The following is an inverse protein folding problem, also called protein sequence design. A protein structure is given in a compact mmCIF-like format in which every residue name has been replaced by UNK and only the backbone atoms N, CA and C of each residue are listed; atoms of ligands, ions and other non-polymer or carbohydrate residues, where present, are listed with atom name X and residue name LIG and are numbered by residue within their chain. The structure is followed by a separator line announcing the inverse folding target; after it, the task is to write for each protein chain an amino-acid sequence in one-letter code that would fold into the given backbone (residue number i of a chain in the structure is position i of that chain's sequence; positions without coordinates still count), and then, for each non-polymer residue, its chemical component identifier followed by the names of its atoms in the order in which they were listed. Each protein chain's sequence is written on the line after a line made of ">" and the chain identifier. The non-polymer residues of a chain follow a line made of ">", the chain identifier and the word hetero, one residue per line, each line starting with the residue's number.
data_IF_092455191257
#
_entry.id   IF_092455191257
#
_cell.length_a   1.000
_cell.length_b   1.000
_cell.length_c   1.000
_cell.angle_alpha   90.00
_cell.angle_beta   90.00
_cell.angle_gamma   90.00
#
_symmetry.space_group_name_H-M   'P 1'
#
loop_
_entity.id
_entity.type
_entity.pdbx_description
1 polymer ?
#
# COMPACT_ATOMS: atom_id res chain seq x y z
N UNK A 1 -2.73 21.59 -32.17
CA UNK A 1 -2.81 21.31 -31.15
C UNK A 1 -4.27 20.38 -31.31
N UNK A 2 -5.49 21.32 -31.98
CA UNK A 2 -6.41 20.59 -32.47
C UNK A 2 -6.55 19.19 -32.82
N UNK A 3 -5.72 18.92 -33.71
CA UNK A 3 -5.25 17.33 -34.32
C UNK A 3 -5.03 16.60 -33.62
N UNK A 4 -4.48 16.63 -32.22
CA UNK A 4 -3.93 15.56 -31.40
C UNK A 4 -5.22 15.30 -30.44
N UNK A 5 -6.47 16.75 -30.30
CA UNK A 5 -7.00 16.20 -29.43
C UNK A 5 -8.21 15.43 -30.19
N UNK A 6 -8.84 15.52 -31.62
CA UNK A 6 -9.65 15.23 -32.10
C UNK A 6 -8.95 13.87 -32.33
N UNK A 7 -7.80 13.09 -33.12
CA UNK A 7 -7.02 11.67 -32.92
C UNK A 7 -7.77 10.99 -31.15
N UNK A 8 -7.24 11.57 -29.67
CA UNK A 8 -7.46 11.39 -28.93
C UNK A 8 -9.20 11.35 -28.64
N UNK A 9 -10.30 11.45 -28.96
CA UNK A 9 -11.44 11.53 -28.97
C UNK A 9 -12.00 10.30 -29.80
N UNK A 10 -11.88 10.63 -30.91
CA UNK A 10 -11.92 9.72 -31.67
C UNK A 10 -11.33 8.14 -31.37
N UNK A 11 -10.26 8.08 -31.11
CA UNK A 11 -9.41 7.09 -30.59
C UNK A 11 -9.74 6.17 -29.16
N UNK A 12 -10.58 6.73 -28.21
CA UNK A 12 -11.14 6.92 -27.28
C UNK A 12 -12.28 5.09 -26.77
N UNK A 13 -12.72 4.80 -27.65
CA UNK A 13 -13.17 3.95 -27.75
C UNK A 13 -12.37 2.96 -28.17
N UNK A 14 -11.09 2.51 -29.08
CA UNK A 14 -9.99 1.90 -29.11
C UNK A 14 -9.25 1.83 -28.00
N UNK A 15 -9.25 2.92 -27.03
CA UNK A 15 -7.99 2.47 -26.04
C UNK A 15 -8.98 1.93 -24.50
N UNK A 16 -10.00 2.11 -25.16
CA UNK A 16 -11.14 1.21 -23.64
C UNK A 16 -11.07 -0.02 -24.34
N UNK A 17 -11.14 -0.56 -25.02
CA UNK A 17 -11.31 -2.11 -25.55
C UNK A 17 -9.35 -2.13 -25.21
N UNK A 18 -8.74 -1.79 -25.39
CA UNK A 18 -7.33 -2.05 -25.33
C UNK A 18 -6.72 -2.15 -23.66
N UNK A 19 -7.69 -1.62 -23.43
CA UNK A 19 -7.56 -1.83 -21.85
C UNK A 19 -8.61 -2.88 -21.14
N UNK A 20 -9.34 -3.30 -21.58
CA UNK A 20 -10.55 -4.14 -21.61
C UNK A 20 -9.28 -5.61 -21.72
N UNK A 21 -9.04 -5.98 -23.05
CA UNK A 21 -8.17 -6.56 -23.45
C UNK A 21 -6.87 -7.35 -22.99
N UNK A 22 -5.99 -5.77 -21.99
CA UNK A 22 -4.75 -5.83 -21.40
C UNK A 22 -5.39 -6.62 -19.86
N UNK A 23 -6.77 -6.40 -19.28
CA UNK A 23 -6.98 -6.47 -17.97
C UNK A 23 -7.55 -8.19 -17.86
N UNK A 24 -8.01 -8.68 -18.81
CA UNK A 24 -8.31 -9.95 -19.46
C UNK A 24 -7.09 -10.81 -19.71
N UNK A 25 -6.28 -10.59 -20.23
CA UNK A 25 -5.47 -11.31 -20.36
C UNK A 25 -4.12 -11.79 -19.18
N UNK A 26 -3.69 -10.58 -18.50
CA UNK A 26 -3.38 -10.49 -17.46
C UNK A 26 -4.09 -11.20 -15.87
N UNK A 27 -5.49 -11.21 -15.94
CA UNK A 27 -6.34 -12.03 -14.98
C UNK A 27 -6.30 -13.38 -15.61
N UNK A 28 -6.29 -13.88 -16.90
CA UNK A 28 -6.36 -14.96 -17.23
C UNK A 28 -5.08 -15.62 -16.91
N UNK A 29 -3.77 -15.07 -17.39
CA UNK A 29 -2.20 -15.31 -17.37
C UNK A 29 -2.17 -15.55 -15.48
N UNK A 30 -2.64 -15.03 -14.72
CA UNK A 30 -2.98 -14.78 -12.82
C UNK A 30 -3.27 -15.71 -12.46
N UNK A 31 -4.70 -16.38 -13.04
CA UNK A 31 -5.54 -17.89 -12.49
C UNK A 31 -4.96 -19.10 -13.52
N UNK A 32 -4.38 -18.96 -14.37
CA UNK A 32 -3.53 -20.13 -15.01
C UNK A 32 -2.52 -20.22 -13.58
N UNK A 33 -1.54 -19.25 -13.70
CA UNK A 33 -0.45 -19.56 -13.14
C UNK A 33 -0.45 -19.72 -11.30
N UNK A 34 -1.68 -18.84 -10.87
CA UNK A 34 -2.62 -19.69 -9.35
C UNK A 34 -2.68 -21.09 -8.98
N UNK A 35 -3.22 -21.56 -10.41
CA UNK A 35 -3.73 -23.52 -10.13
C UNK A 35 -4.76 -23.50 -9.08
N UNK A 36 -4.22 -24.15 -8.34
CA UNK A 36 -5.33 -24.51 -7.37
C UNK A 36 -5.24 -24.09 -6.41
N UNK A 37 -4.95 -22.71 -5.91
CA UNK A 37 -4.75 -22.41 -4.81
C UNK A 37 -5.89 -21.39 -4.53
N UNK A 38 -6.45 -21.33 -3.54
CA UNK A 38 -7.46 -20.97 -2.94
C UNK A 38 -7.62 -18.84 -2.85
N UNK A 39 -8.06 -18.40 -3.63
CA UNK A 39 -7.80 -17.08 -3.69
C UNK A 39 -8.42 -16.55 -2.25
N UNK A 40 -9.52 -17.00 -1.83
CA UNK A 40 -9.91 -16.97 -0.03
C UNK A 40 -9.34 -16.48 0.85
N UNK A 41 -8.52 -17.69 0.54
CA UNK A 41 -7.08 -18.54 2.04
C UNK A 41 -5.92 -17.17 1.48
N UNK A 42 -5.33 -17.31 0.45
CA UNK A 42 -4.71 -16.09 0.01
C UNK A 42 -5.17 -14.94 0.10
N UNK A 43 -5.93 -14.22 -0.07
CA UNK A 43 -6.37 -12.75 0.81
C UNK A 43 -6.42 -12.84 2.08
N UNK A 44 -6.80 -13.76 2.69
CA UNK A 44 -6.51 -13.82 4.17
C UNK A 44 -5.43 -14.07 4.84
N UNK A 45 -4.79 -14.82 3.93
CA UNK A 45 -3.15 -14.50 4.02
C UNK A 45 -2.47 -13.33 4.20
N UNK A 46 -2.99 -12.21 3.28
CA UNK A 46 -2.69 -11.00 2.69
C UNK A 46 -3.15 -9.81 3.95
N UNK A 47 -4.22 -10.55 4.53
CA UNK A 47 -5.10 -9.44 5.66
C UNK A 47 -4.29 -9.28 6.68
N UNK A 48 -3.84 -10.89 7.20
CA UNK A 48 -2.62 -10.89 8.37
C UNK A 48 -1.44 -10.36 7.88
N UNK A 49 -1.00 -10.65 6.47
CA UNK A 49 0.47 -9.78 6.46
C UNK A 49 0.35 -8.08 6.95
N UNK A 50 -0.72 -7.47 6.12
CA UNK A 50 -0.76 -6.21 6.17
C UNK A 50 -1.05 -5.74 7.53
N UNK A 51 -1.77 -6.52 8.40
CA UNK A 51 -1.94 -6.24 10.25
C UNK A 51 -1.11 -6.08 10.89
N UNK A 52 0.39 -7.09 10.39
CA UNK A 52 1.50 -7.35 10.95
C UNK A 52 2.15 -5.94 10.62
N UNK A 53 2.23 -6.17 9.35
CA UNK A 53 3.29 -4.59 9.02
C UNK A 53 2.40 -3.34 8.92
N UNK A 54 0.93 -2.95 9.03
CA UNK A 54 0.79 -1.74 9.68
C UNK A 54 0.49 -1.55 11.26
N UNK A 55 1.08 -2.34 12.09
CA UNK A 55 1.34 -1.93 13.66
C UNK A 55 2.19 -0.81 13.96
N UNK A 56 1.69 -0.19 14.66
CA UNK A 56 2.36 1.57 14.94
C UNK A 56 3.99 0.91 15.52
N UNK A 57 4.91 1.59 15.25
CA UNK A 57 6.30 1.63 15.18
C UNK A 57 6.20 1.74 16.86
N UNK A 58 6.87 0.84 17.19
CA UNK A 58 7.67 0.54 18.73
C UNK A 58 8.22 1.67 19.46
N UNK A 59 7.89 2.82 20.11
CA UNK A 59 8.53 3.63 20.36
C UNK A 59 9.32 3.31 21.69
N UNK A 60 10.51 4.27 21.62
CA UNK A 60 11.41 4.29 23.16
C UNK A 60 10.66 4.58 24.32
N UNK A 61 10.73 3.96 25.48
CA UNK A 61 10.39 4.50 26.39
C UNK A 61 11.92 4.06 27.46
N UNK A 62 11.50 5.10 28.64
CA UNK A 62 12.54 4.96 30.32
C UNK A 62 12.03 3.46 31.08
N UNK A 63 10.78 3.20 30.98
CA UNK A 63 9.72 2.11 31.77
C UNK A 63 9.70 1.16 31.09
N UNK A 64 10.31 0.93 29.39
CA UNK A 64 9.77 -0.28 28.61
C UNK A 64 9.94 -1.55 29.49
N UNK A 65 11.56 -1.70 29.87
CA UNK A 65 12.03 -2.57 30.40
C UNK A 65 11.22 -3.45 32.23
N UNK A 66 10.92 -2.06 32.72
CA UNK A 66 10.22 -1.65 33.88
C UNK A 66 9.17 -2.97 33.76
N UNK A 67 8.09 -2.69 32.56
CA UNK A 67 6.91 -3.32 32.55
C UNK A 67 7.04 -4.41 31.89
N UNK A 68 8.21 -4.62 31.19
CA UNK A 68 8.44 -6.16 30.40
C UNK A 68 8.66 -7.17 31.47
N UNK A 69 9.19 -6.99 32.29
CA UNK A 69 9.90 -7.38 33.23
C UNK A 69 8.30 -7.41 35.00
N UNK A 70 7.89 -6.38 34.84
CA UNK A 70 6.34 -6.55 35.98
C UNK A 70 5.42 -7.60 34.85
N UNK A 71 5.32 -7.74 33.81
CA UNK A 71 4.48 -8.45 33.16
C UNK A 71 5.09 -9.79 33.30
N UNK A 72 6.30 -10.54 33.14
CA UNK A 72 7.05 -11.67 33.47
C UNK A 72 6.37 -12.04 35.01
N UNK A 73 6.84 -11.16 35.70
CA UNK A 73 6.50 -11.70 37.51
C UNK A 73 4.90 -11.64 37.85
N UNK A 74 3.84 -10.93 36.97
CA UNK A 74 2.33 -10.87 37.03
C UNK A 74 1.82 -12.41 36.26
N UNK A 75 2.57 -12.75 35.25
CA UNK A 75 2.33 -14.29 34.84
C UNK A 75 3.19 -15.25 35.80
N UNK A 76 4.33 -14.70 36.12
CA UNK A 76 4.60 -15.80 37.08
C UNK A 76 3.96 -16.34 38.44
N UNK A 77 3.06 -15.34 38.95
CA UNK A 77 2.24 -15.27 40.34
C UNK A 77 1.01 -15.95 39.91
N UNK A 78 1.02 -15.81 38.42
CA UNK A 78 -0.91 -16.25 37.56
C UNK A 78 -0.22 -17.99 37.74
N UNK A 79 0.76 -18.03 37.14
CA UNK A 79 1.23 -20.07 37.11
C UNK A 79 1.09 -20.47 38.32
N UNK A 80 1.86 -19.71 39.42
CA UNK A 80 2.11 -20.31 40.28
C UNK A 80 0.36 -20.27 41.60
N UNK A 81 -0.30 -19.79 41.52
CA UNK A 81 -1.78 -19.38 41.51
C UNK A 81 -2.52 -20.93 40.59
N UNK A 82 -2.04 -21.02 39.69
CA UNK A 82 -2.78 -22.27 38.86
C UNK A 82 -2.16 -23.41 39.18
N UNK A 83 -1.01 -23.50 39.31
CA UNK A 83 -0.38 -24.83 40.37
C UNK A 83 -0.64 -25.23 41.26
N UNK A 84 -1.19 -24.18 42.21
CA UNK A 84 -2.39 -24.42 43.48
C UNK A 84 -3.17 -25.08 43.27
N UNK A 85 -4.07 -24.32 42.24
CA UNK A 85 -5.38 -24.69 42.06
C UNK A 85 -5.39 -26.22 41.17
N UNK A 86 -4.80 -26.60 40.55
CA UNK A 86 -4.03 -28.03 40.45
C UNK A 86 -4.14 -28.93 41.14
N UNK A 87 -3.27 -28.67 41.94
CA UNK A 87 -2.65 -29.44 43.69
C UNK A 87 -3.90 -29.54 44.31
N UNK A 88 -5.24 -28.64 44.31
CA UNK A 88 -6.05 -29.12 45.71
C UNK A 88 -6.81 -29.31 44.74
N UNK A 89 -7.15 -29.29 43.29
CA UNK A 89 -8.50 -30.22 42.05
C UNK A 89 -7.68 -31.31 42.53
N UNK A 90 -6.70 -32.06 42.26
CA UNK A 90 -5.96 -33.13 42.51
C UNK A 90 -5.75 -33.70 43.90
N UNK A 91 -6.04 -32.95 45.39
CA UNK A 91 -6.20 -33.31 46.34
C UNK A 91 -7.92 -33.73 46.46
N UNK A 92 -8.94 -33.05 45.92
CA UNK A 92 -10.33 -32.89 45.66
C UNK A 92 -10.69 -34.26 44.84
N UNK A 93 -10.10 -34.84 44.23
CA UNK A 93 -10.01 -35.92 43.10
C UNK A 93 -10.00 -37.41 44.14
N UNK A 94 -9.02 -37.27 44.84
CA UNK A 94 -8.77 -38.48 45.29
C UNK A 94 -9.85 -38.70 46.81
N UNK A 95 -10.55 -37.98 46.96
CA UNK A 95 -11.59 -37.84 48.16
C UNK A 95 -12.78 -38.40 47.19
N UNK A 96 -12.69 -38.53 45.70
CA UNK A 96 -14.11 -39.07 45.03
C UNK A 96 -14.10 -40.05 44.65
N UNK A 97 -12.68 -41.29 45.15
CA UNK A 97 -12.72 -42.28 44.48
C UNK A 97 -13.09 -43.49 44.91
N UNK A 98 -14.35 -43.10 46.42
CA UNK A 98 -14.16 -44.31 47.18
C UNK A 98 -15.51 -44.18 46.77
N UNK A 99 -16.22 -44.49 46.23
CA UNK A 99 -18.10 -44.63 45.47
C UNK A 99 -17.85 -45.22 43.89
N UNK A 100 -18.57 -46.33 44.08
CA UNK A 100 -18.61 -47.04 42.73
C UNK A 100 -20.76 -46.91 42.59
N UNK A 101 -20.58 -45.74 42.16
CA UNK A 101 -21.62 -45.77 41.22
C UNK A 101 -21.55 -45.03 39.60
N UNK A 102 -22.77 -45.41 39.25
CA UNK A 102 -22.54 -44.58 37.80
C UNK A 102 -22.97 -42.75 37.92
N UNK A 103 -23.04 -42.02 38.66
CA UNK A 103 -23.11 -40.96 39.17
C UNK A 103 -21.73 -40.48 39.43
N UNK A 104 -20.90 -41.25 40.09
CA UNK A 104 -19.80 -41.21 40.81
C UNK A 104 -18.71 -41.04 39.37
N UNK A 105 -18.88 -41.81 37.90
CA UNK A 105 -17.85 -41.96 36.94
C UNK A 105 -18.20 -40.69 36.12
N UNK A 106 -19.68 -40.19 36.21
CA UNK A 106 -19.81 -38.99 35.95
C UNK A 106 -18.76 -37.53 36.29
N UNK A 107 -19.00 -37.67 37.65
CA UNK A 107 -18.13 -36.47 38.61
C UNK A 107 -16.82 -36.62 38.65
N UNK A 108 -16.80 -37.69 38.19
CA UNK A 108 -14.79 -38.76 37.80
C UNK A 108 -14.14 -37.83 36.54
N UNK A 109 -15.23 -38.07 35.32
CA UNK A 109 -14.83 -37.65 33.81
C UNK A 109 -14.83 -35.98 33.65
N UNK A 110 -15.90 -35.35 34.75
CA UNK A 110 -16.17 -33.41 34.38
C UNK A 110 -14.60 -33.30 35.66
N UNK A 111 -14.29 -34.27 36.84
CA UNK A 111 -12.85 -33.96 37.26
C UNK A 111 -11.57 -33.90 36.36
N UNK A 112 -11.57 -35.13 35.69
CA UNK A 112 -10.74 -35.40 34.41
C UNK A 112 -10.20 -34.15 33.86
N UNK A 113 -11.76 -33.71 32.89
CA UNK A 113 -11.23 -32.74 31.91
C UNK A 113 -10.73 -31.24 33.01
N UNK A 114 -11.55 -31.19 34.50
CA UNK A 114 -11.26 -29.37 35.03
C UNK A 114 -9.10 -29.83 35.23
N UNK A 115 -9.18 -30.67 35.53
CA UNK A 115 -7.59 -31.31 35.61
C UNK A 115 -6.98 -31.05 34.14
N UNK A 116 -7.21 -31.02 33.32
CA UNK A 116 -6.44 -31.56 32.37
C UNK A 116 -6.55 -30.33 31.71
N UNK A 117 -7.33 -29.21 31.65
CA UNK A 117 -7.74 -27.86 31.45
C UNK A 117 -6.77 -26.81 32.08
N UNK A 118 -6.55 -27.16 33.44
CA UNK A 118 -5.50 -26.78 34.29
C UNK A 118 -4.30 -26.83 34.16
N UNK A 119 -3.52 -28.43 33.45
CA UNK A 119 -2.39 -28.96 33.07
C UNK A 119 -1.87 -28.02 32.09
N UNK A 120 -3.21 -27.97 30.55
CA UNK A 120 -3.23 -26.74 29.67
C UNK A 120 -2.60 -25.87 30.18
N UNK A 121 -3.41 -24.96 30.39
CA UNK A 121 -3.24 -23.62 31.21
C UNK A 121 -1.97 -23.29 31.54
N UNK A 122 -1.37 -24.49 32.79
CA UNK A 122 0.37 -24.02 33.55
C UNK A 122 1.01 -24.31 32.12
N UNK A 123 1.11 -25.30 30.99
CA UNK A 123 1.88 -25.76 30.07
C UNK A 123 1.97 -24.33 29.21
N UNK A 124 0.83 -23.76 28.71
CA UNK A 124 0.20 -22.58 28.21
C UNK A 124 1.17 -20.71 28.96
N UNK A 125 1.23 -21.56 29.84
CA UNK A 125 1.74 -20.18 30.75
C UNK A 125 3.28 -20.14 31.23
N UNK A 126 3.72 -21.29 31.40
CA UNK A 126 5.57 -21.71 31.44
C UNK A 126 5.91 -21.53 29.91
N UNK A 127 5.10 -22.04 28.99
CA UNK A 127 5.83 -21.39 27.53
C UNK A 127 5.80 -20.33 27.26
N UNK A 128 4.60 -18.92 27.66
CA UNK A 128 4.78 -17.81 27.76
C UNK A 128 5.74 -16.97 28.83
N UNK A 129 5.69 -17.74 29.86
CA UNK A 129 7.14 -16.87 30.91
C UNK A 129 8.75 -17.58 30.12
N UNK A 130 8.84 -18.87 29.59
CA UNK A 130 10.14 -19.03 29.01
C UNK A 130 10.06 -18.02 28.05
N UNK A 131 9.04 -18.09 26.88
CA UNK A 131 9.41 -16.95 25.92
C UNK A 131 9.96 -15.59 26.17
N UNK A 132 9.00 -15.09 27.01
CA UNK A 132 9.49 -13.78 27.46
C UNK A 132 10.63 -13.41 28.23
N UNK A 133 11.11 -14.22 29.11
CA UNK A 133 12.58 -14.54 29.71
C UNK A 133 13.91 -14.76 28.58
N UNK A 134 13.15 -15.57 27.65
CA UNK A 134 14.02 -16.03 26.29
C UNK A 134 14.44 -14.81 25.50
N UNK A 135 13.37 -13.70 25.38
CA UNK A 135 13.39 -12.63 24.10
C UNK A 135 13.94 -11.81 25.43
N UNK A 136 13.93 -11.51 26.56
CA UNK A 136 14.82 -10.77 27.26
C UNK A 136 16.34 -11.43 27.95
N UNK A 137 16.77 -12.28 27.19
CA UNK A 137 17.94 -13.37 27.14
C UNK A 137 18.41 -13.30 28.92
N UNK A 138 16.98 -13.60 29.43
CA UNK A 138 17.41 -13.75 31.13
C UNK A 138 17.06 -15.20 31.24
N UNK A 139 17.04 -15.84 30.76
CA UNK A 139 16.64 -17.39 31.16
C UNK A 139 17.48 -17.91 32.19
N UNK A 140 18.60 -17.27 32.51
CA UNK A 140 19.05 -17.83 33.88
C UNK A 140 19.16 -17.34 35.00
N UNK A 141 17.86 -16.33 34.85
CA UNK A 141 17.49 -15.57 35.61
C UNK A 141 15.68 -15.83 36.34
N UNK A 142 15.85 -17.31 36.90
CA UNK A 142 14.35 -17.19 37.47
C UNK A 142 14.09 -17.60 38.91
N UNK A 143 14.81 -16.40 39.66
CA UNK A 143 14.19 -15.93 40.77
C UNK A 143 13.63 -15.11 40.91
N UNK A 144 12.57 -14.85 42.02
CA UNK A 144 11.25 -13.99 41.98
C UNK A 144 12.47 -12.57 42.50
N UNK A 145 13.30 -12.45 43.47
CA UNK A 145 13.87 -11.30 43.91
C UNK A 145 14.86 -10.77 42.58
N UNK A 146 14.85 -11.99 41.64
CA UNK A 146 16.06 -11.37 40.52
C UNK A 146 15.51 -10.40 39.91
N UNK A 147 14.49 -11.06 39.01
CA UNK A 147 13.27 -10.44 38.36
C UNK A 147 13.02 -8.94 39.10
N UNK A 148 12.56 -8.64 40.08
CA UNK A 148 12.16 -7.72 40.99
C UNK A 148 13.36 -6.66 40.83
N UNK A 149 14.40 -7.34 41.51
CA UNK A 149 15.98 -6.44 41.41
C UNK A 149 15.83 -5.41 40.11
N UNK A 150 15.70 -6.88 38.49
CA UNK A 150 16.35 -6.11 37.48
C UNK A 150 15.04 -5.28 36.74
N UNK A 151 13.72 -5.17 37.71
CA UNK A 151 12.88 -4.28 37.49
C UNK A 151 13.04 -2.72 37.57
N UNK A 152 13.97 -2.53 37.96
CA UNK A 152 14.83 -1.00 39.01
C UNK A 152 16.14 -1.10 38.22
N UNK A 153 16.68 -1.54 37.09
CA UNK A 153 18.04 -1.66 36.75
C UNK A 153 17.70 -1.19 35.44
N UNK A 154 18.93 -0.22 35.38
CA UNK A 154 18.46 0.35 33.99
C UNK A 154 19.41 -0.26 32.52
N UNK A 155 19.56 -2.00 33.11
CA UNK A 155 20.03 -2.47 31.85
C UNK A 155 19.21 -3.17 30.88
N UNK A 156 18.05 -3.43 31.76
CA UNK A 156 16.89 -4.06 30.44
C UNK A 156 16.16 -3.00 30.47
N UNK A 157 16.44 -1.85 30.38
CA UNK A 157 15.45 -0.87 29.72
C UNK A 157 16.34 -0.42 28.53
N UNK A 158 17.65 -0.10 28.83
CA UNK A 158 18.70 -0.13 27.70
C UNK A 158 18.36 -0.66 26.30
N UNK A 159 18.83 -2.11 26.90
CA UNK A 159 18.33 -3.14 26.24
C UNK A 159 17.29 -3.77 25.16
N UNK A 160 16.07 -3.12 25.68
CA UNK A 160 15.05 -3.49 24.72
C UNK A 160 14.55 -1.68 24.08
N UNK A 161 15.57 -0.65 24.66
CA UNK A 161 15.17 0.48 23.53
C UNK A 161 16.23 0.67 22.58
N UNK A 162 17.17 -0.48 22.87
CA UNK A 162 18.21 -0.58 21.68
C UNK A 162 17.29 -1.43 20.42
N UNK A 163 16.82 -2.72 20.95
CA UNK A 163 15.90 -3.03 20.02
C UNK A 163 15.02 -2.51 19.27
N UNK A 164 13.91 -1.74 20.05
CA UNK A 164 13.36 -0.37 19.52
C UNK A 164 14.16 0.13 18.66
N UNK A 165 14.91 0.89 18.72
CA UNK A 165 16.18 1.34 17.68
C UNK A 165 16.26 0.44 16.45
N UNK A 166 16.51 -0.38 16.60
CA UNK A 166 17.06 -1.50 15.70
C UNK A 166 15.52 -1.70 14.70
N UNK A 167 14.73 -2.06 15.31
CA UNK A 167 13.37 -2.49 14.47
C UNK A 167 12.93 -0.77 13.61
N UNK A 168 12.67 0.13 14.48
CA UNK A 168 12.67 1.27 13.74
C UNK A 168 13.53 1.52 12.35
N UNK A 169 15.47 1.34 13.00
CA UNK A 169 16.35 1.16 11.77
C UNK A 169 16.09 0.46 10.43
N UNK A 170 15.66 -0.99 10.81
CA UNK A 170 15.10 -1.65 9.84
C UNK A 170 13.90 -1.13 8.95
N UNK A 171 13.27 -0.56 9.87
CA UNK A 171 12.10 -0.20 9.10
C UNK A 171 12.27 1.16 7.79
N UNK A 172 13.51 2.01 8.82
CA UNK A 172 13.65 3.32 7.56
C UNK A 172 14.57 2.54 6.29
N UNK A 173 15.42 1.85 6.70
CA UNK A 173 16.64 0.91 5.70
C UNK A 173 15.52 0.01 4.53
N UNK A 174 14.50 -0.27 4.95
CA UNK A 174 13.31 -1.12 4.16
C UNK A 174 12.93 -0.03 3.23
N UNK A 175 12.15 0.90 4.11
CA UNK A 175 11.56 2.23 3.18
C UNK A 175 12.06 3.34 2.28
N UNK A 176 13.36 3.29 2.76
CA UNK A 176 14.78 3.51 1.50
C UNK A 176 14.84 2.71 0.64
N UNK A 177 14.95 1.47 0.46
CA UNK A 177 15.07 0.17 -0.29
C UNK A 177 13.75 0.54 -1.40
N UNK A 178 13.00 0.13 -0.75
CA UNK A 178 11.57 0.43 -1.52
C UNK A 178 11.36 1.76 -2.63
N UNK A 179 11.52 2.67 -2.32
CA UNK A 179 11.79 4.11 -2.52
C UNK A 179 12.83 4.42 -3.65
N UNK A 180 13.84 3.66 -3.60
CA UNK A 180 14.93 3.83 -4.75
C UNK A 180 14.48 2.77 -5.76
N UNK A 181 14.50 1.36 -5.28
CA UNK A 181 13.49 0.71 -6.70
C UNK A 181 12.30 1.04 -7.54
N UNK A 182 11.61 1.97 -6.52
CA UNK A 182 10.22 2.70 -7.31
C UNK A 182 10.96 3.98 -8.07
N UNK A 183 11.75 4.75 -7.72
CA UNK A 183 12.84 5.45 -8.60
C UNK A 183 13.33 4.77 -9.84
N UNK A 184 13.74 3.61 -9.77
CA UNK A 184 14.76 2.66 -10.31
C UNK A 184 13.87 2.54 -11.47
N UNK A 185 12.83 1.86 -11.40
CA UNK A 185 11.46 1.69 -12.27
C UNK A 185 10.77 3.02 -12.75
N UNK A 186 10.61 3.71 -12.52
CA UNK A 186 9.96 4.99 -13.22
C UNK A 186 11.05 5.65 -13.90
N UNK A 187 12.86 5.82 -13.62
CA UNK A 187 13.28 5.96 -14.43
C UNK A 187 13.33 5.39 -15.78
N UNK A 188 13.64 3.85 -15.67
CA UNK A 188 13.44 2.83 -16.56
C UNK A 188 12.49 3.19 -17.88
N UNK A 189 11.29 3.47 -17.06
CA UNK A 189 10.15 3.56 -18.26
C UNK A 189 10.35 4.99 -18.68
N UNK A 190 10.60 5.93 -18.45
CA UNK A 190 11.11 7.54 -18.89
C UNK A 190 10.05 7.84 -18.81
N UNK A 191 9.17 7.91 -17.69
CA UNK A 191 7.67 8.46 -17.34
C UNK A 191 8.25 9.83 -16.17
N UNK A 192 9.41 10.30 -15.74
CA UNK A 192 9.49 11.47 -14.80
C UNK A 192 10.25 12.31 -15.35
N UNK A 193 9.68 13.49 -15.57
CA UNK A 193 10.01 14.92 -15.92
C UNK A 193 11.51 15.33 -14.53
N UNK A 194 12.35 15.86 -15.14
CA UNK A 194 13.30 16.11 -14.65
C UNK A 194 13.30 16.79 -12.76
N UNK A 195 12.61 17.54 -12.79
CA UNK A 195 11.80 17.79 -11.63
C UNK A 195 11.62 16.98 -10.90
N UNK A 196 10.47 15.77 -10.74
CA UNK A 196 10.34 14.90 -10.08
C UNK A 196 11.67 13.98 -10.19
N UNK A 197 12.48 13.82 -10.96
CA UNK A 197 13.68 13.42 -10.05
C UNK A 197 14.86 14.21 -8.88
N UNK A 198 14.96 15.25 -9.39
CA UNK A 198 15.27 15.99 -8.43
C UNK A 198 14.29 16.23 -7.24
N UNK A 199 13.06 16.09 -7.00
CA UNK A 199 12.36 15.79 -6.08
C UNK A 199 12.52 14.98 -5.09
N UNK A 200 12.48 13.68 -5.65
CA UNK A 200 12.75 12.59 -4.87
C UNK A 200 14.50 12.09 -4.94
N UNK A 201 14.74 12.80 -5.31
CA UNK A 201 16.36 12.80 -4.95
C UNK A 201 17.19 13.57 -3.76
N UNK A 202 16.21 14.52 -3.61
CA UNK A 202 16.42 15.48 -2.07
C UNK A 202 15.57 14.19 -1.07
N UNK A 203 14.71 14.23 -1.27
CA UNK A 203 13.51 13.18 -0.75
C UNK A 203 14.96 12.21 0.29
N UNK A 204 15.58 11.44 -0.74
CA UNK A 204 16.38 10.06 -0.23
C UNK A 204 17.75 10.77 0.46
N UNK A 205 18.04 11.77 0.22
CA UNK A 205 19.04 12.39 0.41
C UNK A 205 18.84 12.72 2.00
N UNK A 206 17.34 13.52 2.42
CA UNK A 206 17.36 14.11 3.57
C UNK A 206 16.65 12.54 4.53
N UNK A 207 16.07 11.41 4.31
CA UNK A 207 15.89 10.32 4.88
C UNK A 207 17.36 9.91 5.37
N UNK A 208 18.35 10.07 4.13
CA UNK A 208 19.88 8.89 4.70
C UNK A 208 20.24 9.78 5.82
N UNK A 209 20.53 11.09 6.07
CA UNK A 209 20.57 11.30 7.17
C UNK A 209 19.79 11.12 8.55
N UNK A 210 18.60 11.07 8.20
CA UNK A 210 17.80 10.26 9.47
C UNK A 210 18.07 8.95 9.87
N UNK A 211 18.75 8.17 8.98
CA UNK A 211 19.04 6.79 9.11
C UNK A 211 20.69 6.88 9.86
N UNK A 212 21.53 7.79 9.08
CA UNK A 212 22.83 8.18 10.37
C UNK A 212 22.35 8.48 11.89
N UNK A 213 21.40 9.48 11.61
CA UNK A 213 21.40 9.73 13.09
C UNK A 213 20.77 8.86 13.74
N UNK A 214 19.72 7.79 13.56
CA UNK A 214 19.53 6.36 14.15
C UNK A 214 20.81 5.37 14.60
N UNK A 215 21.36 5.33 13.61
CA UNK A 215 22.47 4.28 14.00
C UNK A 215 23.74 4.98 15.03
N UNK A 216 23.66 6.59 14.94
CA UNK A 216 24.68 7.40 16.00
C UNK A 216 23.66 7.12 17.23
N UNK A 217 22.44 7.08 17.64
CA UNK A 217 21.78 7.27 18.25
C UNK A 217 21.65 5.72 19.22
N UNK A 218 21.63 4.47 18.52
CA UNK A 218 21.71 3.11 18.51
C UNK A 218 22.91 2.74 19.31
N UNK A 219 24.27 3.23 18.44
CA UNK A 219 25.93 3.07 18.80
C UNK A 219 25.78 3.71 20.27
N UNK A 220 25.28 5.10 20.55
CA UNK A 220 25.42 5.31 21.64
C UNK A 220 24.96 4.49 23.00
N UNK A 221 23.49 4.52 22.50
CA UNK A 221 22.44 3.18 23.42
C UNK A 221 23.33 1.80 23.86
N UNK A 222 24.35 1.59 23.24
CA UNK A 222 25.27 0.59 22.63
C UNK A 222 25.89 0.60 23.89
N UNK A 223 26.70 1.96 23.98
CA UNK A 223 28.07 2.37 24.55
C UNK A 223 27.18 2.22 26.13
N UNK A 224 26.61 2.39 26.46
CA UNK A 224 25.57 3.13 27.55
C UNK A 224 25.22 1.50 28.36
N UNK A 225 24.60 0.66 27.23
CA UNK A 225 24.94 -0.65 27.58
C UNK A 225 26.25 -1.24 28.37
N UNK A 226 27.07 -1.03 27.06
CA UNK A 226 28.64 -1.79 27.47
C UNK A 226 29.10 -1.22 29.03
N UNK A 227 28.67 -0.01 29.23
CA UNK A 227 29.07 0.48 30.20
C UNK A 227 28.68 0.29 31.53
N UNK A 228 27.03 -0.47 31.79
CA UNK A 228 26.29 -1.01 32.74
C UNK A 228 27.14 -2.22 32.98
N UNK A 229 27.54 -3.59 32.14
CA UNK A 229 28.00 -4.71 31.98
C UNK A 229 29.57 -4.66 33.17
N UNK A 230 28.86 -5.68 34.04
CA UNK A 230 29.44 -5.57 35.47
C UNK A 230 29.30 -4.80 36.67
N UNK A 231 28.97 -4.05 36.27
CA UNK A 231 28.00 -3.23 37.60
C UNK A 231 26.26 -3.92 37.90
N UNK A 232 26.12 -3.39 39.23
CA UNK A 232 24.53 -3.90 39.40
C UNK A 232 24.60 -5.15 39.56
N UNK A 233 25.40 -6.02 39.56
CA UNK A 233 25.17 -7.41 39.63
C UNK A 233 24.84 -8.15 38.38
N UNK A 234 25.18 -7.57 36.91
CA UNK A 234 24.78 -7.70 35.49
C UNK A 234 26.15 -8.63 35.64
N UNK A 235 25.83 -10.15 35.03
CA UNK A 235 27.05 -10.66 34.58
C UNK A 235 28.08 -10.12 33.53
N UNK A 236 29.28 -10.50 33.46
CA UNK A 236 29.98 -10.17 32.53
C UNK A 236 30.42 -10.47 31.54
N UNK A 237 29.73 -11.49 30.94
CA UNK A 237 29.30 -12.41 30.38
C UNK A 237 28.04 -12.33 29.49
N UNK A 238 27.32 -11.23 29.94
CA UNK A 238 25.84 -10.50 29.18
C UNK A 238 26.33 -10.45 27.73
N UNK A 239 25.59 -11.01 26.66
CA UNK A 239 25.05 -10.95 25.02
C UNK A 239 25.25 -9.43 25.19
N UNK A 240 26.01 -8.22 24.46
CA UNK A 240 25.89 -7.73 24.37
C UNK A 240 25.88 -7.44 22.29
N UNK A 241 24.59 -6.35 21.73
CA UNK A 241 25.23 -6.17 20.45
C UNK A 241 26.45 -5.77 19.62
N UNK A 242 26.61 -6.18 18.19
CA UNK A 242 27.37 -5.33 17.80
C UNK A 242 27.53 -3.97 17.31
N UNK A 243 28.15 -3.18 17.47
CA UNK A 243 27.99 -1.85 16.43
C UNK A 243 27.69 -1.85 15.31
N UNK A 244 26.81 -1.22 14.93
CA UNK A 244 26.52 -0.76 13.60
C UNK A 244 27.08 -0.13 12.85
N UNK A 245 28.11 -0.30 11.43
CA UNK A 245 28.63 0.92 10.93
C UNK A 245 27.43 1.19 9.92
N UNK A 246 28.21 2.68 9.45
CA UNK A 246 27.32 2.80 8.15
C UNK A 246 27.46 2.32 6.47
N UNK A 247 28.69 1.54 6.40
CA UNK A 247 29.45 0.72 5.30
C UNK A 247 28.26 -0.50 5.08
N UNK A 248 27.69 -0.74 3.92
CA UNK A 248 27.10 -1.47 3.58
C UNK A 248 25.61 -1.94 4.37
N UNK A 249 25.43 -1.20 5.33
CA UNK A 249 24.08 -1.28 5.93
C UNK A 249 22.95 -0.99 5.04
N UNK A 250 23.08 0.10 3.97
CA UNK A 250 21.80 0.32 2.91
C UNK A 250 21.63 -1.10 2.01
N UNK A 251 22.61 -1.97 1.88
CA UNK A 251 22.42 -3.14 1.27
C UNK A 251 20.91 -4.13 1.91
N UNK A 252 21.02 -4.23 3.13
CA UNK A 252 20.16 -4.81 3.53
C UNK A 252 20.68 -6.73 3.45
N UNK A 253 22.18 -6.58 3.79
CA UNK A 253 22.27 -7.91 3.20
C UNK A 253 22.28 -8.70 4.55
N UNK A 254 22.21 -10.47 4.56
CA UNK A 254 22.04 -10.93 5.82
C UNK A 254 23.13 -11.44 6.43
N UNK A 255 23.95 -10.75 6.50
CA UNK A 255 25.53 -10.94 7.19
C UNK A 255 25.68 -9.77 7.83
N UNK A 256 24.81 -8.77 8.01
CA UNK A 256 24.77 -7.43 8.17
C UNK A 256 24.51 -7.65 9.79
N UNK A 257 25.43 -7.34 10.84
CA UNK A 257 25.47 -6.73 11.67
C UNK A 257 24.15 -7.01 12.59
N UNK A 258 23.25 -6.02 11.86
CA UNK A 258 21.74 -5.65 12.44
C UNK A 258 21.06 -6.88 12.04
N UNK A 259 21.18 -7.91 11.88
CA UNK A 259 20.44 -9.16 12.14
C UNK A 259 21.00 -9.56 12.97
N UNK A 260 21.94 -9.86 14.14
CA UNK A 260 22.35 -10.44 15.27
C UNK A 260 21.05 -10.86 16.86
N UNK A 261 20.63 -9.63 16.71
CA UNK A 261 19.59 -9.68 17.63
C UNK A 261 17.83 -10.06 17.33
N UNK A 262 18.11 -10.67 16.25
CA UNK A 262 17.00 -11.24 15.43
C UNK A 262 15.84 -12.08 16.59
N UNK A 263 16.48 -13.06 17.45
CA UNK A 263 16.02 -14.06 17.87
C UNK A 263 14.29 -13.53 18.70
N UNK A 264 14.34 -12.19 18.80
CA UNK A 264 12.90 -11.86 19.42
C UNK A 264 12.20 -11.79 18.55
N UNK A 265 12.23 -11.64 16.99
CA UNK A 265 10.76 -10.98 16.09
C UNK A 265 10.84 -12.06 15.51
N UNK A 266 11.07 -13.43 15.60
CA UNK A 266 10.58 -14.72 15.03
C UNK A 266 9.53 -14.80 16.75
N UNK A 267 9.65 -14.54 17.87
CA UNK A 267 8.73 -14.57 19.11
C UNK A 267 7.48 -14.00 19.23
N UNK A 268 7.48 -12.90 18.23
CA UNK A 268 5.83 -12.18 17.75
C UNK A 268 4.82 -13.67 17.35
N UNK A 269 5.42 -14.54 16.53
CA UNK A 269 4.45 -15.19 16.00
C UNK A 269 3.77 -16.11 17.33
N UNK A 270 2.56 -16.38 17.15
CA UNK A 270 1.85 -17.44 18.03
C UNK A 270 2.89 -18.39 18.20
N UNK A 271 3.33 -19.72 18.84
CA UNK A 271 3.42 -20.62 18.75
C UNK A 271 4.80 -21.12 18.06
N UNK A 272 5.66 -19.77 17.96
CA UNK A 272 7.27 -19.64 17.46
C UNK A 272 6.71 -19.88 15.76
N UNK A 273 5.22 -20.57 15.06
CA UNK A 273 5.11 -20.61 13.62
C UNK A 273 5.57 -19.88 12.65
N UNK A 274 6.46 -19.66 12.08
CA UNK A 274 6.69 -18.61 10.99
C UNK A 274 5.11 -18.67 9.77
N UNK A 275 4.35 -17.49 9.83
CA UNK A 275 3.37 -17.53 9.11
C UNK A 275 3.65 -17.91 7.71
N UNK A 276 2.59 -18.86 6.99
CA UNK A 276 2.72 -18.99 5.51
C UNK A 276 3.12 -17.92 4.53
N UNK A 277 1.88 -16.76 4.80
CA UNK A 277 2.84 -15.40 3.97
C UNK A 277 4.38 -14.93 4.15
N UNK A 278 4.98 -15.38 5.00
CA UNK A 278 6.07 -15.05 5.28
C UNK A 278 7.14 -16.17 4.93
N UNK A 279 6.62 -17.57 5.09
CA UNK A 279 7.40 -18.89 5.21
C UNK A 279 7.63 -19.30 3.82
N UNK A 280 6.16 -19.50 3.03
CA UNK A 280 6.12 -20.49 2.35
C UNK A 280 6.31 -19.44 0.47
N UNK A 281 7.09 -19.68 -0.06
CA UNK A 281 6.87 -18.96 -1.46
C UNK A 281 5.40 -19.35 -2.31
N UNK A 282 5.28 -20.59 -1.86
CA UNK A 282 3.83 -20.76 -2.98
C UNK A 282 2.91 -19.76 -2.02
N UNK A 283 2.59 -19.53 -1.23
CA UNK A 283 1.65 -18.23 -0.58
C UNK A 283 2.06 -16.99 -0.87
N UNK A 284 3.13 -16.54 -1.14
CA UNK A 284 4.16 -15.33 -1.22
C UNK A 284 3.82 -14.84 -2.95
N UNK A 285 3.66 -15.65 -3.66
CA UNK A 285 3.61 -15.71 -5.29
C UNK A 285 2.16 -16.08 -4.99
N UNK A 286 0.93 -16.43 -4.91
CA UNK A 286 0.02 -16.77 -4.54
C UNK A 286 -0.78 -15.18 -4.05
N UNK A 287 -0.43 -14.52 -3.21
CA UNK A 287 -1.03 -13.51 -2.56
C UNK A 287 -0.74 -12.34 -3.69
N UNK A 288 0.19 -12.17 -4.36
CA UNK A 288 0.55 -11.23 -5.49
C UNK A 288 -0.54 -11.57 -6.85
N UNK A 289 -0.33 -12.70 -7.10
CA UNK A 289 -1.13 -13.22 -8.49
C UNK A 289 -2.88 -13.12 -7.95
N UNK A 290 -3.07 -13.15 -6.46
CA UNK A 290 -4.89 -12.99 -6.04
C UNK A 290 -4.95 -11.71 -6.25
N UNK A 291 -4.28 -10.97 -5.76
CA UNK A 291 -4.39 -9.25 -5.75
C UNK A 291 -4.47 -9.15 -7.47
N UNK A 292 -3.77 -9.46 -8.16
CA UNK A 292 -3.50 -8.82 -9.37
C UNK A 292 -4.61 -10.04 -10.36
N UNK A 293 -5.63 -10.78 -9.77
CA UNK A 293 -6.33 -11.27 -10.48
C UNK A 293 -7.57 -10.15 -9.60
N UNK A 294 -7.93 -9.90 -8.63
CA UNK A 294 -8.66 -8.60 -8.23
C UNK A 294 -8.00 -7.24 -8.54
N UNK A 295 -7.39 -6.85 -8.64
CA UNK A 295 -7.22 -5.24 -9.47
C UNK A 295 -7.98 -5.93 -10.87
N UNK A 296 -7.75 -6.79 -11.48
CA UNK A 296 -7.74 -6.63 -12.96
C UNK A 296 -9.41 -6.83 -13.15
N UNK A 297 -10.36 -7.37 -12.12
CA UNK A 297 -11.23 -7.72 -11.75
C UNK A 297 -12.02 -6.30 -11.64
N UNK A 298 -11.25 -5.48 -10.80
CA UNK A 298 -11.52 -3.80 -10.57
C UNK A 298 -11.74 -3.34 -11.59
N UNK A 299 -10.32 -3.56 -12.40
CA UNK A 299 -9.93 -2.64 -14.06
C UNK A 299 -10.98 -3.06 -14.47
N UNK A 300 -11.64 -4.17 -15.06
CA UNK A 300 -12.72 -4.78 -15.90
C UNK A 300 -14.26 -3.80 -15.22
N UNK A 301 -14.48 -3.89 -13.88
CA UNK A 301 -15.88 -3.05 -13.31
C UNK A 301 -15.54 -1.31 -14.16
N UNK A 302 -14.43 -1.20 -13.97
CA UNK A 302 -14.16 0.55 -14.44
C UNK A 302 -14.37 0.42 -15.70
N UNK A 303 -13.74 -0.37 -16.93
CA UNK A 303 -13.74 -0.14 -18.40
C UNK A 303 -15.43 -0.41 -18.69
N UNK A 304 -16.27 -0.87 -17.77
CA UNK A 304 -18.10 -1.06 -18.20
C UNK A 304 -18.81 0.41 -17.46
N UNK A 305 -18.20 0.98 -16.34
CA UNK A 305 -18.27 2.26 -15.80
C UNK A 305 -17.98 3.39 -16.98
N UNK A 306 -16.74 3.36 -17.33
CA UNK A 306 -16.04 4.40 -18.63
C UNK A 306 -17.01 4.16 -19.56
N UNK A 307 -17.58 2.76 -20.11
CA UNK A 307 -18.26 2.97 -21.29
C UNK A 307 -19.69 3.77 -21.45
N UNK A 308 -20.28 3.18 -19.97
CA UNK A 308 -21.50 3.85 -19.55
C UNK A 308 -21.71 5.49 -19.34
N UNK A 309 -20.39 5.97 -19.23
CA UNK A 309 -20.08 7.48 -19.07
C UNK A 309 -19.79 8.12 -20.19
N UNK A 310 -19.20 7.29 -21.34
CA UNK A 310 -18.66 7.61 -23.02
C UNK A 310 -20.51 8.29 -23.54
N UNK A 311 -20.71 6.69 -23.18
CA UNK A 311 -22.87 6.98 -23.69
C UNK A 311 -23.79 8.23 -23.42
N UNK A 312 -23.20 8.63 -21.74
CA UNK A 312 -24.01 9.86 -21.18
C UNK A 312 -24.22 10.55 -21.54
N UNK A 313 -22.46 11.02 -21.46
CA UNK A 313 -21.19 11.98 -21.67
C UNK A 313 -22.30 12.30 -23.34
N UNK A 314 -22.32 11.62 -24.52
CA UNK A 314 -22.35 11.82 -25.66
C UNK A 314 -23.80 11.80 -25.76
N UNK A 315 -25.13 11.42 -25.13
CA UNK A 315 -25.87 11.52 -24.93
C UNK A 315 -26.48 13.09 -24.39
N UNK A 316 -25.74 13.42 -23.67
CA UNK A 316 -26.20 15.03 -23.63
C UNK A 316 -25.76 15.81 -23.83
N UNK A 317 -24.24 15.68 -24.73
CA UNK A 317 -23.73 16.78 -25.30
C UNK A 317 -24.73 16.75 -26.64
N UNK A 318 -24.74 15.66 -27.58
CA UNK A 318 -25.80 15.36 -28.70
C UNK A 318 -27.10 16.18 -28.44
N UNK A 319 -27.59 16.13 -26.91
CA UNK A 319 -28.79 16.69 -26.92
C UNK A 319 -28.78 18.09 -26.88
N UNK A 320 -27.75 18.50 -26.38
CA UNK A 320 -27.51 19.96 -26.10
C UNK A 320 -27.44 20.73 -27.73
N UNK A 321 -26.52 19.92 -27.95
CA UNK A 321 -25.85 20.53 -29.69
C UNK A 321 -27.11 20.54 -30.68
N UNK A 322 -28.04 19.75 -30.35
CA UNK A 322 -29.47 19.74 -30.98
C UNK A 322 -30.43 20.35 -30.77
N UNK A 323 -30.68 20.63 -29.24
CA UNK A 323 -31.27 21.94 -28.60
C UNK A 323 -31.02 23.07 -29.14
N UNK A 324 -29.55 23.56 -29.51
CA UNK A 324 -29.39 24.91 -30.01
C UNK A 324 -29.64 25.11 -31.30
N UNK A 325 -29.28 24.07 -32.37
CA UNK A 325 -29.61 23.50 -33.55
C UNK A 325 -31.28 24.30 -33.43
N UNK A 326 -32.01 23.72 -33.12
CA UNK A 326 -32.95 23.72 -33.52
C UNK A 326 -33.74 25.21 -33.05
N UNK A 327 -33.41 25.46 -31.76
CA UNK A 327 -33.67 26.39 -31.01
C UNK A 327 -33.48 27.88 -31.71
N UNK A 328 -32.07 27.98 -32.53
CA UNK A 328 -31.40 29.05 -32.82
C UNK A 328 -31.84 29.65 -34.26
N UNK A 329 -32.19 31.41 -34.01
CA UNK A 329 -32.90 31.94 -35.13
C UNK A 329 -31.69 32.60 -35.96
N UNK A 330 -30.41 32.72 -35.33
CA UNK A 330 -29.33 32.36 -36.12
C UNK A 330 -28.84 31.88 -36.68
N UNK A 331 -28.18 31.64 -38.25
CA UNK A 331 -27.70 31.24 -39.29
C UNK A 331 -26.28 30.41 -38.88
N UNK A 332 -25.54 31.41 -38.28
CA UNK A 332 -24.34 30.85 -38.27
C UNK A 332 -24.39 30.02 -37.01
N UNK A 333 -25.24 30.66 -35.82
CA UNK A 333 -24.81 29.68 -34.69
C UNK A 333 -25.91 28.64 -34.76
N UNK A 334 -26.55 28.09 -35.67
CA UNK A 334 -27.14 27.05 -36.33
C UNK A 334 -26.65 26.09 -36.87
N UNK A 335 -25.20 26.65 -37.95
CA UNK A 335 -24.39 26.07 -38.72
C UNK A 335 -23.37 25.34 -37.70
N UNK A 336 -23.07 26.14 -37.26
CA UNK A 336 -21.83 25.17 -35.73
C UNK A 336 -22.27 24.67 -34.62
N UNK A 337 -23.63 24.87 -34.52
CA UNK A 337 -24.31 23.76 -33.77
C UNK A 337 -24.85 22.33 -34.80
N UNK A 338 -24.80 21.91 -36.00
CA UNK A 338 -24.83 21.25 -37.11
C UNK A 338 -23.42 20.71 -37.20
N UNK A 339 -22.82 21.32 -37.64
CA UNK A 339 -21.39 20.73 -37.60
C UNK A 339 -20.68 20.32 -36.27
N UNK A 340 -20.87 20.61 -35.62
CA UNK A 340 -20.35 19.93 -34.03
C UNK A 340 -21.47 18.28 -33.93
N UNK A 341 -22.79 18.72 -34.07
CA UNK A 341 -23.38 17.36 -34.22
C UNK A 341 -22.60 16.39 -35.11
N UNK A 342 -22.51 16.74 -36.15
CA UNK A 342 -22.33 15.90 -37.43
C UNK A 342 -20.89 15.22 -36.81
N UNK A 343 -19.80 15.88 -36.07
CA UNK A 343 -18.34 16.21 -35.58
C UNK A 343 -18.71 14.63 -34.48
N UNK A 344 -19.88 14.90 -33.04
CA UNK A 344 -19.88 13.50 -32.18
C UNK A 344 -20.61 12.97 -32.97
N UNK A 345 -21.21 12.67 -34.05
CA UNK A 345 -21.85 11.74 -34.61
C UNK A 345 -20.52 10.52 -34.97
N UNK A 346 -19.61 11.03 -35.74
CA UNK A 346 -17.92 10.44 -36.42
C UNK A 346 -17.55 10.39 -35.46
N UNK A 347 -17.34 10.65 -33.81
CA UNK A 347 -16.71 9.87 -32.87
C UNK A 347 -17.66 8.68 -32.11
N UNK A 348 -19.04 8.90 -32.10
CA UNK A 348 -19.72 8.03 -31.52
C UNK A 348 -20.42 6.80 -32.49
N UNK A 349 -19.74 7.00 -33.94
CA UNK A 349 -19.54 5.59 -34.88
C UNK A 349 -18.34 4.74 -34.65
N UNK A 350 -16.97 6.02 -34.22
CA UNK A 350 -15.92 4.84 -34.32
C UNK A 350 -15.97 4.49 -32.85
N UNK A 351 -16.58 4.76 -31.59
CA UNK A 351 -16.24 4.48 -30.48
C UNK A 351 -17.56 3.34 -30.10
N UNK A 352 -18.55 2.66 -31.10
CA UNK A 352 -19.68 2.00 -31.06
C UNK A 352 -18.58 0.60 -32.09
N UNK A 353 -17.84 1.33 -33.23
CA UNK A 353 -17.11 0.23 -33.78
C UNK A 353 -16.06 -0.62 -32.85
N UNK A 354 -15.55 0.21 -32.25
CA UNK A 354 -14.25 -0.62 -31.25
C UNK A 354 -14.64 -0.68 -30.19
N UNK A 355 -15.76 -0.58 -29.83
CA UNK A 355 -15.97 -0.56 -28.27
C UNK A 355 -17.35 -2.04 -27.73
N UNK A 356 -17.29 -2.99 -29.57
CA UNK A 356 -18.12 -3.99 -28.87
C UNK A 356 -18.04 -5.16 -28.44
N UNK A 357 -16.60 -5.54 -27.41
CA UNK A 357 -16.38 -6.19 -26.72
C UNK A 357 -16.55 -5.85 -25.28
N UNK A 358 -16.62 -4.60 -25.30
CA UNK A 358 -16.54 -3.99 -23.92
C UNK A 358 -17.94 -3.66 -23.09
N UNK A 359 -17.90 -4.62 -22.30
CA UNK A 359 -19.22 -4.96 -21.06
C UNK A 359 -19.85 -3.40 -21.26
N UNK A 360 -21.37 -3.23 -20.60
CA UNK A 360 -21.94 -2.10 -20.36
C UNK A 360 -22.85 -2.42 -19.06
N UNK A 361 -22.64 -1.02 -18.09
CA UNK A 361 -23.25 -1.10 -17.02
C UNK A 361 -24.98 -1.36 -17.29
N UNK A 362 -26.01 -2.21 -16.56
CA UNK A 362 -27.66 -2.02 -16.70
C UNK A 362 -27.95 -0.49 -16.33
N UNK A 363 -28.35 -0.30 -17.30
CA UNK A 363 -29.57 1.22 -17.44
C UNK A 363 -28.75 2.20 -18.13
N UNK A 364 -27.56 1.43 -18.84
CA UNK A 364 -26.81 2.40 -19.47
C UNK A 364 -27.52 3.10 -20.69
N UNK A 365 -27.66 4.23 -21.29
CA UNK A 365 -28.38 4.66 -22.59
C UNK A 365 -28.02 3.81 -23.75
N UNK A 366 -28.53 3.33 -24.32
CA UNK A 366 -27.89 2.45 -25.64
C UNK A 366 -27.48 3.54 -26.66
N UNK A 367 -26.54 3.24 -27.26
CA UNK A 367 -25.93 4.39 -28.98
C UNK A 367 -27.54 3.78 -30.06
N UNK A 368 -28.17 3.06 -30.01
CA UNK A 368 -29.33 2.49 -30.56
C UNK A 368 -30.59 3.70 -30.67
N UNK A 369 -30.83 4.10 -29.49
CA UNK A 369 -31.80 4.59 -29.14
C UNK A 369 -31.31 6.54 -28.72
N UNK A 370 -30.25 6.71 -29.46
CA UNK A 370 -30.01 8.20 -29.57
C UNK A 370 -30.07 9.14 -30.66
N UNK A 371 -29.45 8.48 -31.74
CA UNK A 371 -29.54 9.20 -33.15
C UNK A 371 -30.45 8.52 -34.08
N UNK A 372 -31.34 9.13 -34.61
CA UNK A 372 -31.45 9.06 -36.03
C UNK A 372 -30.49 10.02 -37.09
N UNK A 373 -29.83 9.52 -37.51
CA UNK A 373 -28.53 10.37 -38.63
C UNK A 373 -29.53 11.32 -38.83
N UNK A 374 -29.73 12.41 -39.25
CA UNK A 374 -30.14 13.83 -39.69
C UNK A 374 -29.87 13.55 -41.24
N UNK A 375 -31.00 13.62 -42.28
CA UNK A 375 -30.07 13.56 -43.33
C UNK A 375 -29.39 14.52 -43.92
N UNK A 376 -28.27 14.37 -44.30
CA UNK A 376 -27.20 15.26 -44.74
C UNK A 376 -27.64 15.68 -46.36
N UNK A 377 -28.72 15.38 -47.00
CA UNK A 377 -28.96 15.33 -48.26
C UNK A 377 -29.50 17.04 -48.98
N UNK A 378 -29.72 17.75 -47.89
CA UNK A 378 -30.24 19.01 -48.11
C UNK A 378 -28.83 20.23 -47.89
N UNK A 379 -27.92 19.75 -47.08
CA UNK A 379 -26.88 20.40 -46.71
C UNK A 379 -25.84 20.36 -47.97
N UNK A 380 -25.69 19.25 -48.48
CA UNK A 380 -24.51 19.03 -49.44
C UNK A 380 -24.49 20.34 -50.31
N UNK A 381 -25.94 20.57 -50.65
CA UNK A 381 -25.87 21.35 -51.77
C UNK A 381 -25.92 23.23 -51.79
N UNK A 382 -25.52 23.70 -49.96
CA UNK A 382 -25.10 24.46 -49.34
C UNK A 382 -23.38 24.17 -49.50
N UNK A 383 -23.31 23.22 -49.05
CA UNK A 383 -21.26 22.76 -48.88
C UNK A 383 -21.00 22.96 -50.08
N UNK A 384 -21.49 22.54 -51.07
CA UNK A 384 -21.08 22.79 -52.68
C UNK A 384 -21.10 24.48 -52.70
N UNK A 385 -21.72 24.86 -52.58
CA UNK A 385 -21.97 26.53 -52.89
C UNK A 385 -21.26 27.43 -52.13
N UNK A 386 -20.57 27.15 -50.43
CA UNK A 386 -19.52 27.52 -49.98
C UNK A 386 -18.76 26.96 -49.78
N UNK A 387 -18.06 26.04 -50.45
CA UNK A 387 -16.75 25.45 -51.24
C UNK A 387 -16.31 26.35 -52.50
N UNK A 388 -17.56 26.49 -53.56
CA UNK A 388 -17.53 27.08 -54.77
C UNK A 388 -17.08 28.85 -54.47
N UNK A 389 -17.46 28.95 -53.47
CA UNK A 389 -17.25 31.09 -53.11
C UNK A 389 -16.39 30.88 -52.57
N UNK A 390 -15.97 30.07 -51.56
CA UNK A 390 -14.57 30.32 -50.80
C UNK A 390 -13.26 30.09 -52.16
N UNK A 391 -13.47 29.16 -53.23
CA UNK A 391 -12.35 28.79 -53.63
C UNK A 391 -12.47 29.64 -55.26
N UNK A 392 -14.01 30.60 -55.00
CA UNK A 392 -13.38 32.07 -55.95
C UNK A 392 -12.41 33.28 -55.50
N UNK A 393 -12.17 33.00 -54.23
CA UNK A 393 -11.82 34.09 -53.22
C UNK A 393 -10.22 33.65 -53.38
N UNK A 394 -9.46 32.59 -53.82
CA UNK A 394 -8.20 32.16 -53.60
C UNK A 394 -7.83 32.88 -54.92
N UNK A 395 -8.68 33.14 -55.94
CA UNK A 395 -7.35 33.88 -56.97
C UNK A 395 -7.77 35.52 -57.02
N UNK A 396 -8.14 36.00 -55.79
CA UNK A 396 -7.77 37.34 -55.95
C UNK A 396 -6.57 37.68 -54.97
N UNK A 397 -5.67 36.75 -53.98
CA UNK A 397 -4.87 36.83 -52.84
C UNK A 397 -3.22 36.18 -54.19
N UNK A 398 -3.13 36.31 -55.57
CA UNK A 398 -2.16 35.65 -56.33
C UNK A 398 -1.23 36.91 -56.72
N UNK A 399 -1.54 38.08 -56.86
CA UNK A 399 -1.14 39.42 -56.57
C UNK A 399 -0.37 40.39 -56.45
N UNK A 400 0.17 39.80 -55.09
CA UNK A 400 0.81 40.31 -54.37
C UNK A 400 2.21 39.73 -53.32
N UNK A 401 2.69 39.33 -54.65
CA UNK A 401 4.70 38.73 -53.96
C UNK A 401 5.08 39.57 -54.65
N UNK A 402 6.56 40.54 -53.47
CA UNK A 402 7.04 40.92 -54.22
C UNK A 402 8.24 39.95 -54.12
N UNK A 403 9.33 40.49 -55.00
CA UNK A 403 10.38 38.96 -55.14
C UNK A 403 11.86 38.97 -53.96
N UNK A 404 12.00 37.15 -53.92
CA UNK A 404 13.17 37.27 -53.08
C UNK A 404 13.94 37.50 -53.18
N UNK A 405 14.78 38.54 -52.32
CA UNK A 405 16.41 38.47 -52.30
C UNK A 405 17.31 37.71 -51.25
N UNK A 406 18.07 37.17 -52.51
CA UNK A 406 19.29 35.96 -51.28
C UNK A 406 20.16 36.87 -50.74
N UNK A 407 20.17 36.63 -49.30
CA UNK A 407 21.55 37.06 -48.36
C UNK A 407 21.82 35.91 -47.38
N UNK A 408 22.88 35.13 -47.53
CA UNK A 408 23.49 34.67 -47.01
C UNK A 408 24.39 35.62 -45.86
N UNK A 409 24.64 34.52 -44.88
CA UNK A 409 25.59 34.10 -43.55
C UNK A 409 25.43 34.87 -41.85
N UNK A 410 25.96 34.21 -41.52
CA UNK A 410 26.41 34.82 -40.17
C UNK A 410 26.15 34.67 -38.78
N UNK A 411 26.34 34.20 -37.85
CA UNK A 411 26.85 33.69 -36.77
C UNK A 411 27.05 35.09 -35.53
N UNK A 412 25.88 34.09 -34.25
CA UNK A 412 26.45 34.54 -32.98
C UNK A 412 25.59 34.12 -31.71
N UNK A 413 25.83 33.11 -30.87
CA UNK A 413 26.59 33.50 -29.56
C UNK A 413 26.49 34.28 -28.52
N UNK A 414 25.79 34.06 -27.36
CA UNK A 414 25.79 34.63 -26.21
C UNK A 414 24.40 33.96 -25.23
N UNK A 415 25.17 32.29 -24.99
CA UNK A 415 26.25 32.71 -23.38
C UNK A 415 24.82 33.75 -22.55
N UNK A 416 24.18 33.42 -21.60
CA UNK A 416 24.14 34.23 -20.04
C UNK A 416 23.97 32.85 -18.96
N UNK A 417 25.54 33.01 -18.39
CA UNK A 417 25.51 32.45 -16.90
C UNK A 417 24.89 33.90 -15.88
N UNK A 418 23.97 33.17 -15.11
CA UNK A 418 23.76 34.65 -13.56
C UNK A 418 23.86 33.32 -12.22
N UNK A 419 25.21 33.47 -12.05
CA UNK A 419 25.09 33.32 -10.27
C UNK A 419 24.36 34.52 -10.10
N UNK A 420 23.92 33.64 -8.62
CA UNK A 420 24.03 34.57 -7.66
C UNK A 420 23.15 33.92 -6.31
N UNK A 421 23.76 32.99 -5.53
CA UNK A 421 24.02 33.69 -3.82
C UNK A 421 22.52 33.52 -3.30
N UNK A 422 22.50 32.58 -2.03
CA UNK A 422 22.91 32.39 -1.15
C UNK A 422 22.10 33.37 0.04
N UNK A 423 21.17 33.54 0.66
CA UNK A 423 20.95 33.61 2.25
C UNK A 423 19.71 32.48 2.74
N UNK A 424 21.05 31.99 4.35
CA UNK A 424 20.33 31.08 5.51
C UNK A 424 19.79 31.87 6.47
N UNK A 425 18.93 31.59 7.10
CA UNK A 425 18.44 31.73 8.24
C UNK A 425 17.12 30.75 8.72
N UNK A 426 17.93 30.21 9.48
CA UNK A 426 17.30 29.58 10.89
C UNK A 426 15.66 30.15 11.25
N UNK A 427 15.04 28.47 11.90
CA UNK A 427 14.11 28.58 12.79
C UNK A 427 12.63 28.46 12.05
N UNK A 428 11.86 27.49 13.25
CA UNK A 428 10.73 27.04 13.14
C UNK A 428 9.92 25.64 13.27
N UNK A 429 10.28 24.82 14.51
CA UNK A 429 9.97 23.60 14.96
C UNK A 429 7.98 24.02 14.76
N UNK A 430 7.09 22.95 13.89
CA UNK A 430 6.20 22.94 14.06
C UNK A 430 6.24 21.51 13.37
N UNK A 431 5.89 20.60 14.29
CA UNK A 431 5.47 19.03 14.09
C UNK A 431 3.62 18.87 13.46
N UNK A 432 3.44 19.82 12.10
CA UNK A 432 1.96 19.48 12.15
C UNK A 432 1.03 17.86 11.59
N UNK A 433 0.24 17.52 12.89
CA UNK A 433 0.00 15.94 12.92
C UNK A 433 -1.18 16.29 11.42
N UNK A 434 -0.56 15.43 10.35
CA UNK A 434 -1.40 15.37 9.36
C UNK A 434 -2.55 13.70 9.91
N UNK A 435 -3.39 14.34 10.09
CA UNK A 435 -4.71 13.53 10.82
C UNK A 435 -4.72 12.46 8.87
N UNK A 436 -5.11 11.66 8.71
CA UNK A 436 -5.93 11.01 7.68
C UNK A 436 -6.95 10.99 7.77
N UNK A 437 -7.92 11.83 6.98
CA UNK A 437 -9.68 11.75 7.12
C UNK A 437 -10.04 10.18 6.16
N UNK A 438 -9.39 9.25 6.26
CA UNK A 438 -9.81 8.14 5.37
C UNK A 438 -10.54 7.01 6.04
N UNK A 439 -10.54 7.55 7.29
CA UNK A 439 -11.54 6.85 8.02
C UNK A 439 -13.17 6.82 7.43
N UNK A 440 -13.41 7.32 6.93
CA UNK A 440 -15.22 7.92 7.13
C UNK A 440 -15.63 7.38 5.56
N UNK A 441 -14.98 6.63 4.93
CA UNK A 441 -15.34 6.09 3.29
C UNK A 441 -15.44 4.56 3.31
N UNK A 442 -14.97 3.66 4.55
CA UNK A 442 -15.39 2.39 4.49
C UNK A 442 -16.28 2.01 5.25
N UNK A 443 -16.88 2.48 6.37
CA UNK A 443 -18.06 2.61 6.81
C UNK A 443 -19.77 2.37 5.95
N UNK A 444 -19.84 2.77 4.42
CA UNK A 444 -20.19 2.69 3.83
C UNK A 444 -20.34 1.52 3.28
N UNK A 445 -19.58 0.57 3.02
CA UNK A 445 -19.86 -0.49 2.22
C UNK A 445 -20.29 -1.22 3.29
N UNK A 446 -20.42 -1.57 4.69
CA UNK A 446 -20.97 -2.98 5.52
C UNK A 446 -22.16 -2.38 5.29
N UNK A 447 -22.72 -1.77 5.07
CA UNK A 447 -24.33 -1.12 5.45
C UNK A 447 -25.02 -1.79 4.26
N UNK A 448 -24.62 -1.92 3.07
CA UNK A 448 -25.30 -2.42 1.96
C UNK A 448 -25.22 -3.91 1.57
N UNK A 449 -24.82 -5.09 2.21
CA UNK A 449 -24.84 -5.94 2.04
C UNK A 449 -25.90 -7.12 3.77
N UNK A 450 -26.39 -6.09 4.03
CA UNK A 450 -27.71 -6.39 5.12
C UNK A 450 -29.01 -6.41 4.75
N UNK A 451 -29.42 -5.21 3.33
CA UNK A 451 -30.56 -5.36 3.12
C UNK A 451 -31.12 -6.17 1.89
N UNK A 452 -30.35 -7.39 1.35
CA UNK A 452 -30.98 -8.28 0.11
C UNK A 452 -30.88 -9.71 1.08
N UNK A 453 -31.04 -9.86 2.10
CA UNK A 453 -31.14 -11.66 2.36
C UNK A 453 -32.30 -11.87 3.43
#
# INVERSE_FOLDING_TARGET
>A
MEHIDWVKRVGMGKWLQDQLDRAQRRMEEAEMKLGNCSISYLLDQFKAQREYHSRPVSCQSQTKGAQAIERIISLTATLESQKENLKDAIAEGINLVEGESTASNLVQAEWQEKVQLLREAIQRLEGTINKKTDELRLSDWTSAAELSRLKRDKWVNVQLNLRVLREQLLRKLRARKFELATLDRANSSCILDQKTKAHVEKAVKSRSGGIEAMVKKYNAKLKELVALRGKGGIRRGAYVPPMLTMEGLYQLDVDQDIWEDSRGDIADFPDGIVPPWLGDPSVKEGIRLSQEIANCHQELERCKAEHANLQTWFCEEYSRVMEVFMGSEDEDVSYFALHQANQLYEWMTAWKKDMVQVPISSGAPSWDNICRPLPLQEHHAVWTQVQHEMEFDATAISDLQPPLTTRRNERSSADYDSDASSDDTEGGELEESFEPQEASLIVAMDQASVEEA
#
